data_IF_760421350530
#
_entry.id   IF_760421350530
#
_cell.length_a   1.000
_cell.length_b   1.000
_cell.length_c   1.000
_cell.angle_alpha   90.00
_cell.angle_beta   90.00
_cell.angle_gamma   90.00
#
_symmetry.space_group_name_H-M   'P 1'
#
loop_
_entity.id
_entity.type
_entity.pdbx_description
1 polymer ?
#
# COMPACT_ATOMS: atom_id res chain seq x y z
N UNK A 1 14.23 8.76 -26.61
CA UNK A 1 13.23 9.68 -25.91
C UNK A 1 12.22 8.34 -25.05
N UNK A 2 11.85 8.13 -23.87
CA UNK A 2 11.52 6.90 -23.10
C UNK A 2 9.77 7.75 -23.33
N UNK A 3 8.92 7.43 -23.52
CA UNK A 3 7.62 6.85 -23.65
C UNK A 3 7.15 7.06 -21.95
N UNK A 4 6.90 8.35 -21.44
CA UNK A 4 5.89 8.35 -20.37
C UNK A 4 4.46 7.90 -20.60
N UNK A 5 4.21 6.41 -20.09
CA UNK A 5 2.72 6.22 -20.42
C UNK A 5 2.40 7.02 -19.31
N UNK A 6 1.46 8.29 -19.64
CA UNK A 6 0.26 8.47 -18.68
C UNK A 6 -0.99 7.25 -19.16
N UNK A 7 -0.63 6.31 -18.11
CA UNK A 7 -1.72 5.26 -17.90
C UNK A 7 -2.98 6.10 -17.65
N UNK A 8 -4.42 6.37 -18.49
CA UNK A 8 -5.41 6.41 -19.05
C UNK A 8 -6.18 5.87 -17.95
N UNK A 9 -6.97 6.47 -16.91
CA UNK A 9 -7.65 6.15 -15.34
C UNK A 9 -8.91 5.04 -16.68
N UNK A 10 -8.28 4.00 -16.45
CA UNK A 10 -9.55 3.22 -16.96
C UNK A 10 -10.29 2.68 -15.59
N UNK A 11 -11.55 3.73 -16.04
CA UNK A 11 -12.76 3.99 -14.86
C UNK A 11 -13.01 2.48 -14.38
N UNK A 12 -12.97 2.12 -13.16
CA UNK A 12 -13.77 1.14 -12.28
C UNK A 12 -15.39 2.26 -12.85
N UNK A 13 -16.24 1.44 -13.37
CA UNK A 13 -17.71 2.04 -13.24
C UNK A 13 -17.90 1.87 -11.70
N UNK A 14 -18.54 3.22 -11.62
CA UNK A 14 -19.42 3.62 -10.16
C UNK A 14 -20.10 2.81 -9.67
N UNK A 15 -20.27 1.88 -10.39
CA UNK A 15 -21.63 1.02 -10.71
C UNK A 15 -22.02 -0.40 -9.76
N UNK A 16 -20.50 -0.69 -9.87
CA UNK A 16 -20.84 -2.52 -9.38
C UNK A 16 -19.96 -2.44 -7.70
N UNK A 17 -20.75 -2.58 -6.90
CA UNK A 17 -20.28 -2.38 -5.06
C UNK A 17 -19.31 -3.62 -5.39
N UNK A 18 -18.09 -3.81 -5.13
CA UNK A 18 -16.90 -4.58 -4.92
C UNK A 18 -16.95 -5.33 -3.05
N UNK A 19 -17.07 -6.51 -3.45
CA UNK A 19 -16.75 -6.83 -1.73
C UNK A 19 -15.31 -7.55 -1.88
N UNK A 20 -14.18 -6.64 -0.72
CA UNK A 20 -12.94 -7.29 -0.82
C UNK A 20 -12.47 -8.27 0.87
N UNK A 21 -13.00 -9.51 1.16
CA UNK A 21 -12.80 -10.31 2.13
C UNK A 21 -11.37 -10.75 2.24
N UNK A 22 -11.21 -10.96 3.40
CA UNK A 22 -10.11 -11.99 4.05
C UNK A 22 -11.28 -13.08 4.73
N UNK A 23 -10.61 -14.68 4.73
CA UNK A 23 -11.24 -15.74 5.28
C UNK A 23 -12.23 -15.60 6.69
N UNK A 24 -11.69 -14.44 7.38
CA UNK A 24 -12.70 -14.82 9.24
C UNK A 24 -13.67 -13.66 8.59
N UNK A 25 -13.41 -12.40 7.75
CA UNK A 25 -15.01 -11.68 7.10
C UNK A 25 -16.19 -12.50 6.15
N UNK A 26 -15.18 -13.26 5.61
CA UNK A 26 -16.20 -14.34 4.89
C UNK A 26 -16.98 -15.29 6.21
N UNK A 27 -16.23 -16.12 7.06
CA UNK A 27 -16.96 -17.12 8.05
C UNK A 27 -17.93 -15.81 8.89
N UNK A 28 -17.50 -14.55 9.19
CA UNK A 28 -18.83 -13.74 10.17
C UNK A 28 -19.76 -13.41 9.26
N UNK A 29 -19.55 -13.05 7.86
CA UNK A 29 -20.94 -12.81 6.93
C UNK A 29 -21.43 -14.24 7.01
N UNK A 30 -21.03 -15.76 7.02
CA UNK A 30 -21.70 -16.88 6.62
C UNK A 30 -22.22 -16.82 7.83
N UNK A 31 -22.31 -17.03 8.82
CA UNK A 31 -22.79 -17.55 9.91
C UNK A 31 -23.72 -16.28 10.07
N UNK A 32 -24.27 -15.23 9.34
CA UNK A 32 -25.32 -14.49 9.23
C UNK A 32 -26.48 -15.40 7.89
N UNK A 33 -26.06 -16.40 7.68
CA UNK A 33 -27.15 -16.92 6.37
C UNK A 33 -28.47 -17.44 7.38
N UNK A 34 -29.67 -16.64 6.64
CA UNK A 34 -30.66 -16.95 7.62
C UNK A 34 -31.25 -18.64 7.09
N UNK A 35 -32.13 -19.02 7.59
CA UNK A 35 -33.23 -20.37 7.53
C UNK A 35 -34.33 -19.96 5.91
N UNK A 36 -33.62 -20.73 5.21
CA UNK A 36 -34.58 -20.91 3.85
C UNK A 36 -36.14 -20.57 3.83
N UNK A 37 -36.79 -19.83 3.68
CA UNK A 37 -37.41 -18.95 3.25
C UNK A 37 -37.84 -17.84 4.11
N UNK A 38 -36.93 -17.51 4.87
CA UNK A 38 -37.17 -16.12 5.89
C UNK A 38 -36.71 -15.14 4.45
N UNK A 39 -37.48 -13.73 4.72
CA UNK A 39 -37.80 -12.44 4.44
C UNK A 39 -36.33 -11.90 4.82
N UNK A 40 -36.23 -11.06 3.98
CA UNK A 40 -34.90 -10.61 4.30
C UNK A 40 -34.72 -9.15 5.23
N UNK A 41 -33.84 -9.11 6.31
CA UNK A 41 -33.50 -8.76 7.39
C UNK A 41 -32.67 -7.88 7.54
N UNK A 42 -32.44 -6.82 8.37
CA UNK A 42 -31.10 -6.07 8.44
C UNK A 42 -30.45 -6.81 9.80
N UNK A 43 -29.17 -6.84 9.94
CA UNK A 43 -28.92 -7.11 10.68
C UNK A 43 -27.65 -5.87 11.49
N UNK A 44 -27.46 -6.19 12.96
CA UNK A 44 -26.66 -4.74 13.82
C UNK A 44 -25.03 -5.69 13.36
N UNK A 45 -23.87 -4.66 13.00
CA UNK A 45 -22.70 -5.09 13.16
C UNK A 45 -22.03 -4.74 14.54
N UNK A 46 -20.85 -4.36 14.94
CA UNK A 46 -20.08 -4.27 13.30
C UNK A 46 -19.57 -5.35 12.72
N UNK A 47 -19.57 -5.15 11.05
CA UNK A 47 -18.88 -5.91 10.13
C UNK A 47 -18.10 -4.86 9.35
N UNK A 48 -17.41 -5.94 8.45
CA UNK A 48 -16.25 -5.37 7.51
C UNK A 48 -16.74 -6.00 6.12
N UNK A 49 -16.40 -5.29 4.68
CA UNK A 49 -16.64 -6.18 4.14
C UNK A 49 -15.53 -5.60 2.36
N UNK A 50 -14.53 -4.96 3.75
CA UNK A 50 -13.39 -4.30 2.58
C UNK A 50 -11.71 -4.37 3.62
N UNK A 51 -11.79 -5.73 4.35
CA UNK A 51 -10.43 -5.74 4.05
C UNK A 51 -10.14 -4.86 6.07
N UNK A 52 -11.05 -4.76 6.75
CA UNK A 52 -11.71 -3.97 8.04
C UNK A 52 -11.07 -2.19 7.47
N UNK A 53 -11.36 -1.60 6.11
CA UNK A 53 -10.95 -0.23 5.87
C UNK A 53 -12.26 0.60 6.08
N UNK A 54 -13.37 0.01 6.23
CA UNK A 54 -14.69 0.90 6.92
C UNK A 54 -15.74 -0.24 7.58
N UNK A 55 -15.90 0.74 8.97
CA UNK A 55 -16.98 -0.75 9.62
C UNK A 55 -18.45 -0.44 9.17
N UNK A 56 -19.06 -1.46 8.78
CA UNK A 56 -20.58 -0.97 8.50
C UNK A 56 -21.62 -1.28 10.08
N UNK A 57 -22.25 -0.92 10.32
CA UNK A 57 -22.68 -0.74 11.64
C UNK A 57 -24.10 -1.56 11.20
N UNK A 58 -24.49 -1.91 9.91
CA UNK A 58 -25.73 -2.63 9.33
C UNK A 58 -25.16 -3.70 8.49
N UNK A 59 -25.93 -4.53 7.63
CA UNK A 59 -26.35 -5.19 6.42
C UNK A 59 -27.09 -5.95 6.58
N UNK A 60 -27.43 -5.81 4.95
CA UNK A 60 -28.98 -6.62 4.69
C UNK A 60 -28.55 -8.06 4.39
N UNK A 61 -29.55 -9.21 5.14
CA UNK A 61 -29.32 -10.25 4.84
C UNK A 61 -30.30 -10.95 4.13
N UNK A 62 -29.95 -11.35 2.86
CA UNK A 62 -31.00 -11.63 1.97
C UNK A 62 -31.09 -13.06 1.40
N UNK A 63 -32.11 -13.91 0.69
CA UNK A 63 -32.15 -15.21 0.57
C UNK A 63 -30.76 -15.52 -0.26
N UNK A 64 -29.98 -14.88 -0.76
CA UNK A 64 -29.19 -14.95 -1.96
C UNK A 64 -27.87 -14.80 -1.34
N UNK A 65 -27.59 -13.87 -0.03
CA UNK A 65 -26.38 -13.46 -0.14
C UNK A 65 -26.48 -12.13 1.43
N UNK A 66 -25.80 -11.58 1.51
CA UNK A 66 -25.09 -10.29 1.96
C UNK A 66 -25.51 -8.80 1.72
N UNK A 67 -25.68 -7.84 1.71
CA UNK A 67 -25.86 -6.63 1.09
C UNK A 67 -25.49 -5.41 1.80
N UNK A 68 -25.21 -4.30 1.38
CA UNK A 68 -25.16 -3.45 2.02
C UNK A 68 -27.14 -2.84 2.51
N UNK A 69 -26.70 -1.78 3.28
CA UNK A 69 -28.22 -1.74 3.44
C UNK A 69 -29.01 -0.86 2.57
N UNK A 70 -28.17 -0.12 1.78
CA UNK A 70 -29.13 0.78 0.46
C UNK A 70 -29.18 -0.36 -0.91
N UNK A 71 -29.01 -1.44 -0.69
CA UNK A 71 -29.04 -2.73 -1.77
C UNK A 71 -30.52 -3.41 -1.55
N UNK A 72 -31.06 -2.54 -1.46
CA UNK A 72 -32.53 -3.15 -1.06
C UNK A 72 -33.28 -3.77 -2.25
N UNK A 73 -33.23 -3.72 -3.51
CA UNK A 73 -33.59 -4.42 -4.65
C UNK A 73 -33.23 -5.76 -4.49
N UNK A 74 -34.03 -6.90 -5.50
CA UNK A 74 -32.98 -8.26 -5.38
C UNK A 74 -31.85 -8.42 -6.83
N UNK A 75 -32.34 -7.22 -7.17
CA UNK A 75 -31.11 -7.28 -8.55
C UNK A 75 -29.77 -6.24 -7.91
N UNK A 76 -29.83 -5.93 -6.75
CA UNK A 76 -28.62 -4.58 -6.26
C UNK A 76 -27.48 -6.06 -6.04
N UNK A 77 -26.43 -5.78 -6.06
CA UNK A 77 -25.68 -6.46 -5.72
C UNK A 77 -24.96 -6.91 -3.97
N UNK A 78 -24.58 -8.31 -4.11
CA UNK A 78 -23.95 -9.15 -2.46
C UNK A 78 -22.99 -10.00 -2.73
N UNK A 79 -22.59 -10.27 -1.79
CA UNK A 79 -21.82 -11.33 -1.80
C UNK A 79 -22.76 -12.59 -1.46
N UNK A 80 -22.43 -13.46 -2.33
CA UNK A 80 -23.61 -14.46 -2.06
C UNK A 80 -23.15 -16.08 -0.92
N UNK A 81 -23.80 -16.45 -0.67
CA UNK A 81 -23.67 -17.69 0.25
C UNK A 81 -22.82 -18.68 -0.45
N UNK A 82 -22.95 -18.78 -1.90
CA UNK A 82 -21.88 -19.46 -2.40
C UNK A 82 -20.26 -19.15 -2.32
N UNK A 83 -20.59 -17.84 -2.60
CA UNK A 83 -19.30 -16.72 -2.49
C UNK A 83 -18.37 -17.11 -0.99
N UNK A 84 -19.81 -16.67 -0.48
CA UNK A 84 -19.14 -17.20 1.18
C UNK A 84 -18.19 -18.45 1.17
N UNK A 85 -19.11 -19.44 0.92
CA UNK A 85 -18.97 -20.91 1.10
C UNK A 85 -17.54 -21.46 0.82
N UNK A 86 -17.25 -20.37 -0.16
CA UNK A 86 -16.26 -20.85 -1.69
C UNK A 86 -14.91 -20.07 -0.96
N UNK A 87 -15.21 -18.76 -0.19
CA UNK A 87 -13.60 -18.68 0.74
C UNK A 87 -13.43 -19.20 1.69
N UNK A 88 -14.55 -19.79 2.94
CA UNK A 88 -14.52 -20.50 4.07
C UNK A 88 -13.74 -21.86 3.34
N UNK A 89 -14.43 -22.37 2.36
CA UNK A 89 -13.50 -23.44 2.06
C UNK A 89 -11.73 -23.66 2.21
N UNK A 90 -11.41 -22.37 1.60
CA UNK A 90 -10.17 -21.91 1.14
C UNK A 90 -9.31 -21.79 1.83
N UNK A 91 -8.44 -23.13 2.21
CA UNK A 91 -7.53 -23.04 3.86
C UNK A 91 -6.47 -21.97 3.20
N UNK A 92 -6.69 -20.94 2.43
CA UNK A 92 -5.09 -20.50 2.51
C UNK A 92 -5.13 -19.01 2.97
N UNK A 93 -4.12 -18.71 3.48
CA UNK A 93 -4.43 -17.17 3.98
C UNK A 93 -4.38 -16.09 2.17
N UNK A 94 -5.47 -14.86 2.77
CA UNK A 94 -5.45 -13.99 1.76
C UNK A 94 -6.57 -13.01 1.43
N UNK A 95 -6.95 -12.61 0.63
CA UNK A 95 -8.00 -11.18 0.91
C UNK A 95 -8.57 -12.10 -0.74
N UNK A 96 -10.19 -12.08 -1.02
CA UNK A 96 -10.58 -12.36 -1.88
C UNK A 96 -11.19 -11.19 -2.50
N UNK A 97 -11.35 -10.94 -3.69
CA UNK A 97 -12.34 -10.07 -4.09
C UNK A 97 -13.77 -10.67 -4.96
N UNK A 98 -14.88 -10.01 -4.62
CA UNK A 98 -16.21 -11.05 -5.05
C UNK A 98 -16.88 -9.50 -5.75
N UNK A 99 -17.33 -10.74 -6.97
CA UNK A 99 -18.04 -9.88 -8.01
C UNK A 99 -19.21 -10.66 -8.25
N UNK A 100 -20.59 -9.87 -8.35
CA UNK A 100 -21.74 -10.91 -8.28
C UNK A 100 -21.89 -11.92 -9.88
N UNK A 101 -21.79 -12.81 -9.47
CA UNK A 101 -22.23 -13.98 -10.35
C UNK A 101 -20.63 -14.54 -10.77
N UNK A 102 -19.61 -13.61 -10.30
CA UNK A 102 -18.41 -14.90 -10.32
C UNK A 102 -17.60 -15.51 -9.36
N UNK A 103 -16.88 -16.15 -9.17
CA UNK A 103 -16.36 -17.36 -8.27
C UNK A 103 -15.26 -16.41 -7.60
N UNK A 104 -15.49 -15.89 -6.42
CA UNK A 104 -14.79 -15.15 -5.49
C UNK A 104 -13.13 -15.07 -5.89
N UNK A 105 -12.00 -14.61 -6.37
CA UNK A 105 -10.80 -14.39 -7.28
C UNK A 105 -9.85 -13.77 -5.80
N UNK A 106 -9.21 -14.42 -5.76
CA UNK A 106 -7.96 -14.04 -4.80
C UNK A 106 -7.07 -13.15 -5.67
N UNK A 107 -6.96 -12.73 -4.71
CA UNK A 107 -5.85 -11.19 -4.53
C UNK A 107 -4.51 -11.37 -4.74
N UNK A 108 -3.77 -12.14 -5.34
CA UNK A 108 -2.27 -12.43 -6.38
C UNK A 108 -2.53 -12.50 -7.51
N UNK A 109 -0.96 -12.29 -7.97
CA UNK A 109 -0.49 -11.95 -9.63
C UNK A 109 0.66 -12.45 -9.28
N UNK A 110 1.36 -12.88 -10.58
CA UNK A 110 2.32 -13.06 -11.06
C UNK A 110 3.08 -11.58 -11.86
N UNK A 111 3.92 -11.17 -11.36
CA UNK A 111 4.22 -9.70 -12.52
C UNK A 111 5.37 -10.53 -13.57
N UNK A 112 5.13 -10.42 -15.10
CA UNK A 112 6.20 -11.07 -16.06
C UNK A 112 7.10 -9.97 -16.13
N UNK A 113 7.07 -8.76 -15.77
CA UNK A 113 7.67 -7.80 -15.60
C UNK A 113 8.93 -7.96 -15.18
N UNK A 114 8.90 -8.19 -13.90
CA UNK A 114 9.54 -8.04 -12.82
C UNK A 114 9.93 -9.38 -11.92
N UNK A 115 9.30 -10.34 -12.73
CA UNK A 115 9.17 -12.06 -12.68
C UNK A 115 9.18 -12.32 -10.86
N UNK A 116 7.54 -11.44 -10.49
CA UNK A 116 7.79 -11.71 -8.72
C UNK A 116 6.05 -11.77 -9.15
N UNK A 117 5.94 -12.98 -7.54
CA UNK A 117 4.69 -12.72 -7.30
C UNK A 117 4.47 -12.11 -6.56
N UNK A 118 3.14 -11.08 -6.58
CA UNK A 118 2.45 -10.43 -5.65
C UNK A 118 1.09 -11.10 -5.03
N UNK A 119 1.02 -10.48 -3.57
CA UNK A 119 -0.34 -11.16 -2.76
C UNK A 119 -0.42 -10.06 -1.83
N UNK A 120 -1.81 -9.97 -2.00
CA UNK A 120 -2.23 -9.35 -0.43
C UNK A 120 -2.40 -10.45 0.57
N UNK A 121 -2.05 -10.16 2.14
CA UNK A 121 -2.42 -10.78 2.83
C UNK A 121 -3.39 -9.67 3.64
N UNK A 122 -4.27 -10.13 4.37
CA UNK A 122 -4.82 -9.09 5.61
C UNK A 122 -4.27 -9.82 6.79
N UNK A 123 -4.27 -8.80 7.82
CA UNK A 123 -3.93 -8.95 8.94
C UNK A 123 -5.22 -8.60 10.29
N UNK A 124 -5.15 -9.09 10.83
CA UNK A 124 -6.27 -9.67 12.47
C UNK A 124 -6.67 -8.82 12.21
N UNK A 125 -6.05 -7.40 12.97
CA UNK A 125 -6.20 -6.13 12.79
C UNK A 125 -5.43 -4.91 12.41
N UNK A 126 -6.23 -4.09 11.02
CA UNK A 126 -5.55 -2.79 10.48
C UNK A 126 -6.07 -3.18 9.03
N UNK A 127 -4.95 -2.72 8.06
CA UNK A 127 -4.10 -2.55 7.00
C UNK A 127 -3.91 -3.96 6.82
N UNK A 128 -4.37 -4.60 5.39
CA UNK A 128 -3.33 -5.69 5.24
C UNK A 128 -2.08 -5.33 4.38
N UNK A 129 -1.39 -6.27 4.56
CA UNK A 129 0.36 -6.08 3.90
C UNK A 129 0.05 -7.16 2.81
N UNK A 130 1.40 -6.67 1.97
CA UNK A 130 1.61 -7.50 0.74
C UNK A 130 3.02 -8.53 0.92
N UNK A 131 2.99 -9.25 0.48
CA UNK A 131 3.99 -10.40 0.34
C UNK A 131 4.60 -10.30 -0.95
N UNK A 132 5.55 -9.58 -1.59
CA UNK A 132 6.32 -9.59 -2.80
C UNK A 132 7.57 -10.39 -3.22
N UNK A 133 7.91 -11.20 -3.86
CA UNK A 133 8.66 -12.32 -4.20
C UNK A 133 9.34 -12.95 -2.75
N UNK A 134 8.32 -13.12 -2.00
CA UNK A 134 8.38 -14.03 -0.93
C UNK A 134 8.48 -13.16 0.47
N UNK A 135 8.61 -11.96 0.40
CA UNK A 135 9.35 -10.65 1.32
C UNK A 135 8.07 -10.35 1.62
N UNK A 136 7.78 -10.19 3.43
CA UNK A 136 6.76 -8.86 3.60
C UNK A 136 7.31 -7.87 3.39
N UNK A 137 5.93 -7.24 2.47
CA UNK A 137 6.28 -5.47 2.48
C UNK A 137 6.39 -4.60 3.33
N UNK A 138 5.52 -4.86 4.82
CA UNK A 138 5.49 -4.52 5.77
C UNK A 138 5.88 -4.78 7.25
N UNK A 139 6.31 -4.00 8.08
CA UNK A 139 6.85 -4.55 9.21
C UNK A 139 5.14 -4.67 9.86
N UNK A 140 5.75 -6.28 10.62
CA UNK A 140 4.13 -6.52 11.11
C UNK A 140 4.51 -7.27 12.50
N UNK A 141 6.07 -7.80 13.28
CA UNK A 141 6.82 -7.31 15.01
C UNK A 141 6.61 -6.35 14.94
N UNK A 142 5.65 -6.44 16.55
CA UNK A 142 5.17 -5.62 17.10
C UNK A 142 4.62 -4.15 16.95
N UNK A 143 4.57 -4.44 15.56
CA UNK A 143 3.63 -3.08 15.35
C UNK A 143 2.61 -3.65 13.73
N UNK A 144 1.91 -2.50 13.51
CA UNK A 144 1.20 -2.83 12.23
C UNK A 144 1.90 -1.74 11.01
N UNK A 145 1.06 -1.78 9.94
CA UNK A 145 1.46 -1.19 8.69
C UNK A 145 1.24 0.36 9.09
N UNK A 146 -0.34 0.68 9.68
CA UNK A 146 -0.65 1.96 9.65
C UNK A 146 0.63 2.88 10.80
N UNK A 147 0.68 2.27 12.00
CA UNK A 147 2.06 2.42 12.88
C UNK A 147 3.32 2.54 12.38
N UNK A 148 3.92 1.56 11.34
CA UNK A 148 4.90 2.10 10.78
C UNK A 148 4.86 2.93 9.71
N UNK A 149 3.90 3.26 9.02
CA UNK A 149 3.95 4.43 8.19
C UNK A 149 3.99 5.94 9.49
N UNK A 150 3.34 5.65 10.02
CA UNK A 150 3.23 6.89 11.08
C UNK A 150 4.81 7.41 11.30
N UNK A 151 5.52 6.41 12.10
CA UNK A 151 6.85 6.69 12.49
C UNK A 151 7.57 6.72 11.41
N UNK A 152 7.84 6.05 10.37
CA UNK A 152 7.94 6.36 8.94
C UNK A 152 8.01 8.13 8.59
N UNK A 153 7.17 8.35 8.73
CA UNK A 153 6.68 10.14 8.58
C UNK A 153 7.32 11.03 9.60
N UNK A 154 6.77 10.57 11.20
CA UNK A 154 7.77 11.06 12.28
C UNK A 154 9.00 11.17 12.39
N UNK A 155 9.40 10.34 11.34
CA UNK A 155 11.25 10.63 11.26
C UNK A 155 11.60 11.93 10.72
N UNK A 156 10.93 12.57 9.95
CA UNK A 156 11.12 13.75 9.57
C UNK A 156 11.10 15.27 10.57
N UNK A 157 10.32 14.77 11.58
CA UNK A 157 9.97 15.28 12.89
C UNK A 157 8.58 15.40 13.29
N UNK A 158 8.55 16.05 14.34
CA UNK A 158 7.09 15.87 15.01
C UNK A 158 5.39 16.36 13.96
N UNK A 159 5.36 17.32 13.30
CA UNK A 159 4.91 17.34 11.82
C UNK A 159 4.71 16.79 10.80
N UNK A 160 5.97 15.95 10.84
CA UNK A 160 5.97 15.32 9.50
C UNK A 160 6.46 16.15 8.50
N UNK A 161 6.50 15.79 6.62
CA UNK A 161 6.79 16.32 5.67
C UNK A 161 5.97 17.71 5.38
N UNK A 162 6.27 17.95 4.31
CA UNK A 162 5.70 19.44 4.04
C UNK A 162 6.35 19.88 2.50
N UNK A 163 5.22 20.67 1.76
CA UNK A 163 5.32 20.65 0.55
C UNK A 163 5.65 19.77 -0.39
N UNK A 164 6.05 19.48 -1.56
CA UNK A 164 6.79 18.49 -2.53
C UNK A 164 7.16 17.72 -1.95
N UNK A 165 6.00 15.89 -2.40
CA UNK A 165 7.66 15.26 -1.40
C UNK A 165 7.25 14.11 -2.41
N UNK A 166 8.82 13.59 -2.76
CA UNK A 166 8.56 12.01 -3.63
C UNK A 166 8.64 10.98 -2.81
N UNK A 167 7.75 10.04 -3.08
CA UNK A 167 7.88 8.52 -2.74
C UNK A 167 8.51 7.71 -3.62
N UNK A 168 9.45 6.66 -3.04
CA UNK A 168 10.03 5.74 -4.27
C UNK A 168 9.66 4.20 -3.13
N UNK A 169 9.02 3.13 -4.51
CA UNK A 169 9.11 1.86 -4.02
C UNK A 169 7.73 1.26 -3.43
N UNK A 170 6.58 2.82 -3.86
CA UNK A 170 5.09 2.21 -3.36
C UNK A 170 4.50 1.81 -2.32
N UNK A 171 4.94 0.48 -2.90
CA UNK A 171 4.09 -0.70 -2.82
C UNK A 171 2.55 -0.85 -2.44
N UNK A 172 2.26 -0.86 -1.30
CA UNK A 172 0.42 -0.42 -1.36
C UNK A 172 0.32 0.74 -1.34
N UNK A 173 1.23 1.54 -1.00
CA UNK A 173 0.89 3.43 -1.06
C UNK A 173 0.91 3.88 -0.01
N UNK A 174 0.60 2.68 1.07
CA UNK A 174 0.43 3.59 2.69
C UNK A 174 1.10 4.90 3.15
N UNK A 175 2.38 4.78 2.84
CA UNK A 175 3.27 5.71 3.37
C UNK A 175 3.03 7.14 2.13
N UNK A 176 2.67 7.01 0.88
CA UNK A 176 2.68 8.22 -0.08
C UNK A 176 0.95 8.60 0.51
N UNK A 177 0.07 7.87 0.92
CA UNK A 177 -1.14 8.00 0.71
C UNK A 177 -1.21 9.11 2.45
N UNK A 178 -0.53 8.72 3.64
CA UNK A 178 -0.46 9.27 4.55
C UNK A 178 0.23 10.95 4.25
N UNK A 179 1.10 10.67 3.53
CA UNK A 179 1.55 11.95 3.70
C UNK A 179 1.05 12.88 2.93
N UNK A 180 0.25 12.47 1.80
CA UNK A 180 -0.35 13.39 1.26
C UNK A 180 -1.79 13.95 1.84
N UNK A 181 -2.22 12.84 2.91
CA UNK A 181 -3.32 13.34 3.73
C UNK A 181 -2.97 14.61 4.64
N UNK A 182 -1.73 15.09 4.77
CA UNK A 182 -1.09 16.12 5.74
C UNK A 182 -1.34 18.09 4.85
N UNK A 183 -1.94 18.36 5.72
CA UNK A 183 -2.60 19.75 5.17
C UNK A 183 -0.89 20.27 4.73
N UNK A 184 -0.15 20.30 5.57
CA UNK A 184 1.08 20.85 4.89
C UNK A 184 1.83 20.13 3.81
N UNK A 185 1.29 19.44 3.38
CA UNK A 185 2.09 18.50 1.82
C UNK A 185 1.37 19.42 0.87
N UNK A 186 1.70 19.36 -0.29
CA UNK A 186 1.14 20.23 -1.33
C UNK A 186 1.03 19.25 -2.22
N UNK A 187 1.35 18.21 -2.60
CA UNK A 187 1.89 17.12 -3.75
C UNK A 187 2.81 15.86 -3.55
N UNK A 188 1.71 14.56 -3.77
CA UNK A 188 3.21 13.29 -3.41
C UNK A 188 3.05 12.99 -4.80
N UNK A 189 4.67 12.73 -5.17
CA UNK A 189 5.02 12.00 -6.51
C UNK A 189 5.41 10.56 -6.09
N UNK A 190 4.70 9.67 -6.59
CA UNK A 190 5.10 8.22 -6.05
C UNK A 190 6.19 7.46 -6.98
N UNK A 191 6.85 6.24 -7.28
CA UNK A 191 7.18 6.07 -8.61
C UNK A 191 7.15 4.19 -7.74
N UNK A 192 6.26 3.30 -8.50
CA UNK A 192 6.09 1.85 -8.38
C UNK A 192 7.05 1.59 -9.91
N UNK A 193 7.90 0.45 -9.35
CA UNK A 193 8.32 -0.26 -11.02
C UNK A 193 7.36 -1.58 -11.36
N UNK A 194 6.71 -2.40 -9.97
CA UNK A 194 6.34 -3.76 -10.57
C UNK A 194 4.61 -3.80 -10.85
N UNK A 195 4.35 -3.88 -11.94
CA UNK A 195 2.80 -4.10 -12.40
C UNK A 195 2.03 -4.51 -11.62
N UNK A 196 2.84 -6.02 -11.13
CA UNK A 196 2.16 -7.16 -9.89
C UNK A 196 1.33 -6.03 -9.15
N UNK A 197 2.15 -5.25 -8.50
CA UNK A 197 1.86 -4.24 -6.99
C UNK A 197 0.96 -3.24 -7.53
N UNK A 198 1.18 -2.85 -9.11
CA UNK A 198 -0.16 -1.41 -9.41
C UNK A 198 -1.44 -2.72 -9.67
N UNK A 199 -1.56 -3.92 -10.17
CA UNK A 199 -2.82 -4.58 -9.49
C UNK A 199 -3.06 -4.63 -8.26
N UNK A 200 -2.54 -5.17 -7.19
CA UNK A 200 -2.22 -5.10 -6.25
C UNK A 200 -3.45 -3.55 -4.94
N UNK A 201 -2.51 -2.96 -6.06
CA UNK A 201 -3.16 -1.72 -5.43
C UNK A 201 -4.51 -1.53 -6.26
N UNK A 202 -4.89 -1.81 -7.18
CA UNK A 202 -6.09 -1.46 -7.60
C UNK A 202 -7.59 -2.21 -6.63
N UNK A 203 -6.68 -3.57 -6.10
CA UNK A 203 -7.57 -4.24 -5.82
C UNK A 203 -7.74 -4.37 -4.04
N UNK A 204 -6.91 -3.46 -3.81
CA UNK A 204 -7.22 -3.09 -1.80
C UNK A 204 -7.82 -1.91 -1.65
N UNK A 205 -8.32 -2.04 -0.71
CA UNK A 205 -9.29 -0.71 -0.52
C UNK A 205 -8.60 0.50 0.39
N UNK A 206 -7.52 -0.16 0.96
CA UNK A 206 -6.46 1.12 1.60
C UNK A 206 -5.88 1.72 0.77
N UNK A 207 -5.42 1.04 -0.42
CA UNK A 207 -5.00 1.84 -1.44
C UNK A 207 -5.67 2.75 -2.50
N UNK A 208 -7.08 3.07 -2.37
CA UNK A 208 -7.53 3.51 -3.23
C UNK A 208 -7.48 5.08 -3.25
N UNK A 209 -6.85 5.69 -2.18
CA UNK A 209 -6.25 7.25 -2.52
C UNK A 209 -5.01 7.30 -3.11
N UNK A 210 -4.17 6.14 -3.80
CA UNK A 210 -3.67 6.25 -4.97
C UNK A 210 -3.76 7.24 -6.13
N UNK A 211 -5.41 6.46 -6.18
CA UNK A 211 -6.21 6.52 -7.32
C UNK A 211 -7.55 8.08 -7.44
N UNK A 212 -7.45 8.10 -6.45
CA UNK A 212 -8.68 9.67 -6.42
C UNK A 212 -7.85 10.69 -5.12
N UNK A 213 -6.63 10.40 -5.00
CA UNK A 213 -6.38 11.70 -4.48
C UNK A 213 -5.59 12.94 -5.44
N UNK A 214 -6.63 14.02 -5.45
CA UNK A 214 -6.18 15.30 -5.92
C UNK A 214 -4.32 15.24 -5.83
N UNK A 215 -3.93 14.98 -4.67
CA UNK A 215 -2.43 15.65 -4.39
C UNK A 215 -1.20 14.16 -4.82
N UNK A 216 -1.85 13.22 -5.46
CA UNK A 216 -0.78 12.00 -5.36
C UNK A 216 -0.84 11.43 -7.00
N UNK A 217 0.74 11.97 -7.36
CA UNK A 217 0.62 11.57 -8.74
C UNK A 217 1.66 10.37 -8.97
N UNK A 218 1.23 9.40 -9.76
CA UNK A 218 1.78 7.97 -9.89
C UNK A 218 2.99 8.21 -10.79
N UNK A 219 4.09 7.45 -11.19
CA UNK A 219 4.94 7.29 -12.17
C UNK A 219 4.97 5.98 -11.95
N UNK A 220 4.91 5.12 -13.09
CA UNK A 220 5.05 3.53 -13.66
C UNK A 220 6.45 3.11 -14.27
N UNK A 221 7.43 2.62 -13.22
CA UNK A 221 8.76 2.25 -14.00
C UNK A 221 9.76 2.15 -13.08
N UNK A 222 11.21 2.08 -13.49
CA UNK A 222 12.22 1.92 -12.60
C UNK A 222 12.71 3.42 -12.32
N UNK A 223 12.70 3.21 -10.87
CA UNK A 223 13.24 4.61 -10.00
C UNK A 223 14.36 5.05 -11.12
N UNK A 224 15.22 3.86 -11.27
CA UNK A 224 16.83 4.26 -11.67
C UNK A 224 17.20 4.89 -12.74
N UNK A 225 15.80 4.64 -13.59
CA UNK A 225 15.60 5.74 -14.93
C UNK A 225 14.83 6.73 -15.07
N UNK A 226 13.68 6.79 -14.09
CA UNK A 226 12.48 8.01 -14.46
C UNK A 226 13.08 9.28 -13.05
N UNK A 227 14.05 8.37 -12.13
CA UNK A 227 14.37 9.45 -10.98
C UNK A 227 15.27 11.12 -11.73
N UNK A 228 16.43 10.53 -12.75
CA UNK A 228 17.09 11.18 -13.68
C UNK A 228 16.29 12.27 -14.01
N UNK A 229 14.78 12.05 -14.53
CA UNK A 229 13.95 12.59 -15.31
C UNK A 229 13.74 13.86 -14.48
N UNK A 230 13.41 14.06 -13.05
CA UNK A 230 12.84 14.63 -12.75
C UNK A 230 13.63 15.90 -12.33
N UNK A 231 13.10 16.55 -12.42
CA UNK A 231 13.54 18.49 -11.73
C UNK A 231 14.33 18.30 -10.53
N UNK A 232 15.65 19.11 -10.72
CA UNK A 232 16.64 19.38 -9.47
C UNK A 232 15.72 19.99 -8.44
N UNK A 233 16.06 19.78 -7.08
CA UNK A 233 15.84 20.39 -6.52
C UNK A 233 13.95 20.93 -6.19
N UNK A 234 13.16 19.84 -7.43
CA UNK A 234 11.76 19.61 -7.12
C UNK A 234 11.13 19.40 -6.01
N UNK A 235 11.77 19.06 -4.89
CA UNK A 235 11.10 18.52 -3.60
C UNK A 235 11.49 18.81 -2.23
N UNK A 236 10.99 18.79 -1.38
CA UNK A 236 11.20 19.24 -0.01
C UNK A 236 11.64 17.88 0.94
N UNK A 237 10.94 16.70 0.49
CA UNK A 237 11.33 15.60 1.46
C UNK A 237 11.46 14.08 0.61
N UNK A 238 11.65 13.42 0.52
CA UNK A 238 12.00 12.23 -0.23
C UNK A 238 11.85 11.09 0.96
N UNK A 239 10.56 10.00 0.54
CA UNK A 239 10.59 8.78 1.23
C UNK A 239 11.15 7.61 0.11
N UNK A 240 12.27 7.13 0.70
CA UNK A 240 13.29 6.01 0.03
C UNK A 240 12.85 4.58 0.64
N UNK A 241 11.69 3.86 0.43
CA UNK A 241 11.17 2.32 1.10
C UNK A 241 11.49 1.41 -0.10
N UNK A 242 12.66 1.13 -0.19
CA UNK A 242 12.73 0.30 -1.29
C UNK A 242 12.88 -1.52 -0.69
N UNK A 243 12.36 -2.42 -1.57
CA UNK A 243 12.20 -3.82 -0.88
C UNK A 243 13.83 -4.15 -0.56
N UNK A 244 13.90 -5.41 0.36
CA UNK A 244 15.40 -5.97 0.52
C UNK A 244 16.19 -5.94 -0.63
N UNK A 245 17.38 -5.26 0.03
CA UNK A 245 18.65 -5.47 -0.57
C UNK A 245 18.86 -6.42 -2.13
N UNK A 246 18.43 -7.50 -1.65
CA UNK A 246 18.83 -8.50 -2.15
C UNK A 246 18.10 -9.09 -3.84
N UNK A 247 16.52 -7.84 -3.97
CA UNK A 247 16.17 -7.79 -4.97
C UNK A 247 15.98 -6.11 -5.43
N UNK A 248 17.20 -5.05 -4.84
CA UNK A 248 16.94 -3.97 -5.39
C UNK A 248 18.05 -3.28 -5.01
N UNK A 249 19.32 -3.80 -5.41
CA UNK A 249 20.93 -3.31 -5.04
C UNK A 249 20.80 -1.71 -5.71
N UNK A 250 20.33 -1.82 -7.00
CA UNK A 250 20.70 -0.74 -7.44
C UNK A 250 20.17 0.94 -6.90
N UNK A 251 19.18 0.34 -5.94
CA UNK A 251 18.37 1.94 -5.25
C UNK A 251 19.36 1.72 -3.98
N UNK A 252 20.41 1.34 -3.36
CA UNK A 252 21.54 1.59 -2.60
C UNK A 252 22.55 1.72 -3.01
N UNK A 253 22.93 2.09 -4.77
CA UNK A 253 23.93 2.37 -4.87
C UNK A 253 24.36 4.02 -4.40
N UNK A 254 25.28 4.71 -4.85
CA UNK A 254 25.92 5.86 -4.73
C UNK A 254 25.13 7.01 -5.65
N UNK A 255 25.21 6.11 -6.68
CA UNK A 255 24.56 7.00 -8.06
C UNK A 255 22.87 7.00 -7.64
N UNK A 256 22.33 6.47 -7.27
CA UNK A 256 21.28 6.37 -6.89
C UNK A 256 20.67 7.70 -5.57
N UNK A 257 21.33 7.49 -4.74
CA UNK A 257 21.82 8.64 -3.74
C UNK A 257 22.05 10.09 -3.93
N UNK A 258 22.74 9.95 -5.34
CA UNK A 258 23.31 11.55 -5.83
C UNK A 258 21.80 11.68 -6.67
N UNK A 259 21.00 11.32 -7.06
CA UNK A 259 20.06 11.04 -7.41
C UNK A 259 18.75 11.76 -6.69
N UNK A 260 18.66 11.20 -5.58
CA UNK A 260 18.31 11.56 -4.41
C UNK A 260 18.41 12.86 -3.96
N UNK A 261 19.65 12.98 -3.62
CA UNK A 261 20.17 14.24 -3.07
C UNK A 261 20.22 15.46 -4.48
N UNK A 262 20.31 15.37 -5.49
CA UNK A 262 20.01 16.23 -6.71
C UNK A 262 18.24 16.65 -6.73
N UNK A 263 17.24 16.19 -6.50
CA UNK A 263 16.29 16.31 -6.57
C UNK A 263 15.61 17.16 -4.87
N UNK A 264 16.37 17.01 -3.87
CA UNK A 264 16.03 17.29 -3.08
C UNK A 264 16.33 19.11 -3.28
N UNK A 265 15.67 19.89 -2.69
CA UNK A 265 16.22 21.08 -2.31
C UNK A 265 16.44 21.40 -1.26
N UNK A 266 17.58 22.85 -0.94
CA UNK A 266 18.44 23.04 0.08
C UNK A 266 17.75 22.67 1.25
N UNK A 267 18.40 22.46 2.42
CA UNK A 267 17.49 21.97 3.76
C UNK A 267 16.54 20.55 3.29
N UNK A 268 16.40 20.15 2.12
CA UNK A 268 15.44 19.79 1.91
C UNK A 268 15.89 17.76 2.57
N UNK A 269 15.24 16.88 2.96
CA UNK A 269 14.83 15.61 3.94
C UNK A 269 15.13 14.41 3.30
N UNK A 270 16.07 13.51 3.59
CA UNK A 270 15.38 12.17 3.10
C UNK A 270 15.30 10.89 3.90
N UNK A 271 14.15 10.55 3.97
CA UNK A 271 14.14 9.39 5.20
C UNK A 271 14.38 8.00 3.91
N UNK A 272 15.25 7.18 4.29
CA UNK A 272 15.40 5.88 3.81
C UNK A 272 15.21 5.01 4.87
N UNK A 273 14.33 3.99 4.45
CA UNK A 273 14.12 2.82 5.70
C UNK A 273 15.43 1.49 4.65
N UNK A 274 15.73 0.79 6.34
CA UNK A 274 16.70 -0.25 5.86
C UNK A 274 16.54 -1.91 6.73
N UNK A 275 15.36 -1.68 7.60
CA UNK A 275 15.46 -2.45 8.71
C UNK A 275 15.51 -2.25 9.77
N UNK A 276 15.35 -3.02 10.64
CA UNK A 276 15.42 -4.18 12.02
C UNK A 276 17.11 -3.54 12.56
N UNK A 277 17.55 -2.28 12.56
CA UNK A 277 18.63 -1.42 13.36
C UNK A 277 19.54 -2.80 13.90
N UNK A 278 18.55 -3.74 15.06
CA UNK A 278 19.16 -4.58 16.22
C UNK A 278 19.44 -5.94 15.27
N UNK A 279 18.83 -6.14 14.51
CA UNK A 279 19.32 -7.13 13.47
C UNK A 279 20.41 -7.04 12.99
N UNK A 280 21.65 -8.46 12.86
CA UNK A 280 22.65 -8.54 12.55
C UNK A 280 22.78 -8.30 11.07
N UNK A 281 22.06 -8.48 10.12
CA UNK A 281 22.09 -8.37 8.89
C UNK A 281 21.78 -6.75 8.53
N UNK A 282 20.32 -5.98 8.95
CA UNK A 282 20.56 -4.45 8.97
C UNK A 282 21.62 -3.93 9.66
N UNK A 283 22.01 -4.19 10.48
CA UNK A 283 23.26 -3.30 11.40
C UNK A 283 24.15 -2.81 10.35
N UNK A 284 24.78 -4.15 9.60
CA UNK A 284 25.90 -3.94 8.63
C UNK A 284 25.26 -2.53 7.61
N UNK A 285 24.46 -2.76 7.08
CA UNK A 285 23.50 -2.08 6.34
C UNK A 285 23.29 -0.65 6.66
N UNK A 286 23.22 -0.03 7.82
CA UNK A 286 22.93 1.14 8.41
C UNK A 286 24.71 1.91 8.12
N UNK A 287 25.59 0.98 8.26
CA UNK A 287 26.90 1.60 8.50
C UNK A 287 27.47 2.05 6.80
N UNK A 288 27.38 1.48 5.71
CA UNK A 288 27.44 0.94 4.45
C UNK A 288 26.53 2.51 4.27
N UNK A 289 25.15 2.31 4.09
CA UNK A 289 24.31 3.48 3.69
C UNK A 289 24.59 4.43 4.50
N UNK A 290 24.91 4.81 5.28
CA UNK A 290 25.03 6.37 5.59
C UNK A 290 26.24 6.79 5.27
N UNK A 291 27.56 5.80 5.23
CA UNK A 291 28.86 6.54 4.36
C UNK A 291 28.31 6.59 2.98
N UNK A 292 27.41 6.24 2.23
CA UNK A 292 27.15 6.36 0.80
C UNK A 292 26.17 7.70 0.25
N UNK A 293 25.32 7.73 1.61
CA UNK A 293 24.69 9.06 1.74
C UNK A 293 25.63 10.31 1.69
N UNK A 294 26.76 10.15 2.87
CA UNK A 294 27.26 11.44 2.84
C UNK A 294 28.17 11.60 1.75
N UNK A 295 28.59 10.48 0.79
CA UNK A 295 29.74 10.63 -0.42
C UNK A 295 28.73 11.12 -1.45
N UNK A 296 27.09 10.73 -1.55
CA UNK A 296 26.55 11.35 -2.09
C UNK A 296 25.71 13.39 -2.33
N UNK A 297 26.85 13.77 -0.54
CA UNK A 297 26.63 15.17 -0.50
C UNK A 297 25.65 15.59 0.87
N UNK A 298 25.34 14.38 1.22
CA UNK A 298 23.93 14.71 2.49
C UNK A 298 24.94 15.20 3.39
N UNK A 299 24.67 16.46 4.17
CA UNK A 299 25.33 17.12 5.36
C UNK A 299 25.18 16.33 6.82
N UNK A 300 23.88 15.76 7.19
CA UNK A 300 23.80 15.21 8.47
C UNK A 300 23.03 13.76 8.06
N UNK A 301 23.91 12.45 8.80
CA UNK A 301 22.85 11.28 8.30
C UNK A 301 22.25 10.81 9.94
N UNK A 302 21.06 10.60 10.15
CA UNK A 302 21.16 10.06 11.68
C UNK A 302 20.11 9.58 11.90
N UNK A 303 20.42 8.21 12.75
CA UNK A 303 19.39 7.05 12.60
C UNK A 303 18.17 7.35 13.18
N UNK A 304 16.79 6.90 12.36
CA UNK A 304 15.26 6.80 12.89
C UNK A 304 15.17 5.79 13.42
N UNK A 305 15.46 5.00 14.53
CA UNK A 305 15.52 3.52 14.77
C UNK A 305 13.94 3.18 15.27
N UNK A 306 13.16 4.28 15.51
CA UNK A 306 11.34 3.77 15.70
C UNK A 306 10.77 3.30 14.47
N UNK A 307 11.71 4.12 12.98
CA UNK A 307 11.11 3.60 11.76
C UNK A 307 12.43 3.16 11.12
N UNK A 308 13.04 2.54 11.80
CA UNK A 308 13.72 1.41 11.23
C UNK A 308 14.77 1.88 9.85
N UNK A 309 15.14 2.90 9.65
CA UNK A 309 15.61 3.38 8.99
C UNK A 309 16.52 5.04 9.03
N UNK A 310 17.43 5.74 8.36
CA UNK A 310 17.69 6.60 8.12
C UNK A 310 17.26 8.26 7.82
N UNK A 311 17.89 9.51 8.83
CA UNK A 311 17.29 10.71 8.01
C UNK A 311 18.34 11.59 7.61
N UNK A 312 18.42 12.09 6.41
CA UNK A 312 19.67 12.41 5.87
C UNK A 312 18.99 13.88 5.32
N UNK A 313 19.94 14.86 5.33
CA UNK A 313 19.25 16.66 5.44
C UNK A 313 20.38 17.09 4.47
N UNK A 314 19.95 17.74 2.96
CA UNK A 314 21.00 18.14 1.93
C UNK A 314 21.11 19.32 2.40
N UNK A 315 22.56 19.48 2.17
CA UNK A 315 23.36 20.84 2.41
C UNK A 315 22.59 22.06 1.13
#
# INVERSE_FOLDING_TARGET
MASVLLVATCGLSASSQLFVLCQREAEQLARLRPPPGSDASVVDGPFTIDLGFTSQPRLLVRADGVALPAAVAPSSPCVTWDELDAIVRDKRDGAWECEAGYEPVRIETFSEATKRHAKLLPVEHGCPTAVLAGFNMHRMKGTNPVADTREKLRAFGEHGPSGAVLDVCTGLGYTAIAAAKLASVERVTTIELDPGMVEMQRRNPWSRELFSSAKVERLLGDATALLPQLGSTAFSYVIHDPPVNSIAGDLYSLQFYQQLHRVLRPSGRLFHYIGDPDSKVSGQMFKGCAARLREAGFGSVKLAARAFGVVAIKR
#
